data_IF_327601668676
#
_entry.id   IF_327601668676
#
_cell.length_a   1.000
_cell.length_b   1.000
_cell.length_c   1.000
_cell.angle_alpha   90.00
_cell.angle_beta   90.00
_cell.angle_gamma   90.00
#
_symmetry.space_group_name_H-M   'P 1'
#
loop_
_entity.id
_entity.type
_entity.pdbx_description
1 polymer ?
#
# COMPACT_ATOMS: atom_id res chain seq x y z
N UNK A 1 6.95 -14.94 5.06
CA UNK A 1 6.99 -13.34 4.90
C UNK A 1 6.07 -13.41 6.00
N UNK A 2 6.66 -11.52 6.40
CA UNK A 2 6.19 -10.76 7.22
C UNK A 2 5.46 -9.25 6.39
N UNK A 3 4.12 -9.07 6.36
CA UNK A 3 3.72 -8.16 5.86
C UNK A 3 3.53 -6.81 6.83
N UNK A 4 3.98 -5.43 6.70
CA UNK A 4 3.30 -4.67 7.81
C UNK A 4 2.91 -3.76 7.39
N UNK A 5 1.34 -3.98 7.44
CA UNK A 5 0.58 -3.13 6.93
C UNK A 5 -0.24 -1.66 7.53
N UNK A 6 0.23 -0.25 7.53
CA UNK A 6 -0.14 0.40 8.25
C UNK A 6 -2.01 0.80 7.79
N UNK A 7 -2.39 0.09 6.84
CA UNK A 7 -3.70 -0.14 6.47
C UNK A 7 -4.05 -1.26 6.11
N UNK A 8 -5.29 -2.01 6.92
CA UNK A 8 -5.66 -3.41 5.79
C UNK A 8 -7.27 -3.80 5.94
N UNK A 9 -7.58 -4.93 5.42
CA UNK A 9 -9.04 -4.75 6.03
C UNK A 9 -9.71 -4.68 7.37
N UNK A 10 -10.61 -3.75 7.41
CA UNK A 10 -11.61 -4.21 6.54
C UNK A 10 -11.42 -2.60 6.04
N UNK A 11 -10.77 -2.01 6.22
CA UNK A 11 -10.65 -0.40 5.71
C UNK A 11 -10.35 -0.75 3.72
N UNK A 12 -11.04 -0.33 2.58
CA UNK A 12 -10.51 -0.49 1.77
C UNK A 12 -10.25 0.79 1.04
N UNK A 13 -8.77 0.94 0.39
CA UNK A 13 -8.22 1.70 -0.39
C UNK A 13 -7.18 0.92 -1.15
N UNK A 14 -6.57 1.87 -1.74
CA UNK A 14 -5.31 1.33 -2.65
C UNK A 14 -4.50 0.64 -1.91
N UNK A 15 -4.14 0.95 -0.54
CA UNK A 15 -2.94 -0.09 0.14
C UNK A 15 -3.45 -1.11 0.39
N UNK A 16 -4.43 -1.11 1.60
CA UNK A 16 -5.24 -2.31 1.61
C UNK A 16 -5.24 -3.13 0.65
N UNK A 17 -5.80 -3.15 -0.44
CA UNK A 17 -6.20 -3.54 -1.71
C UNK A 17 -4.98 -4.41 -2.24
N UNK A 18 -3.58 -3.62 -2.06
CA UNK A 18 -2.13 -4.20 -2.74
C UNK A 18 -1.66 -4.66 -1.60
N UNK A 19 -1.97 -5.00 -0.14
CA UNK A 19 -1.76 -5.82 0.62
C UNK A 19 -2.09 -7.02 0.49
N UNK A 20 -3.47 -7.12 0.55
CA UNK A 20 -4.59 -8.05 0.22
C UNK A 20 -3.92 -8.61 -0.72
N UNK A 21 -3.88 -8.35 -2.22
CA UNK A 21 -3.67 -9.16 -3.42
C UNK A 21 -2.24 -9.67 -3.18
N UNK A 22 -1.19 -9.14 -2.53
CA UNK A 22 -0.17 -9.67 -2.34
C UNK A 22 -0.04 -10.72 -1.48
N UNK A 23 -1.01 -10.61 -0.36
CA UNK A 23 -0.59 -11.80 0.68
C UNK A 23 -1.45 -13.12 -0.41
N UNK A 24 -2.92 -12.89 -1.05
CA UNK A 24 -3.32 -13.82 -1.68
C UNK A 24 -2.48 -14.20 -2.94
N UNK A 25 -1.58 -13.99 -3.18
CA UNK A 25 -0.91 -14.25 -3.89
C UNK A 25 0.21 -15.09 -3.85
N UNK A 26 0.93 -14.94 -2.41
CA UNK A 26 1.90 -15.57 -1.59
C UNK A 26 0.74 -16.99 -1.16
N UNK A 27 -0.13 -16.82 -1.23
CA UNK A 27 -0.84 -17.88 -0.34
C UNK A 27 -1.23 -18.93 -1.56
N UNK A 28 -1.22 -18.34 -3.14
CA UNK A 28 -1.41 -19.42 -3.55
C UNK A 28 0.16 -20.17 -4.17
N UNK A 29 0.65 -19.25 -4.40
CA UNK A 29 2.18 -19.94 -4.36
C UNK A 29 3.04 -21.00 -3.29
N UNK A 30 1.66 -21.17 -1.93
CA UNK A 30 2.25 -21.90 -1.31
C UNK A 30 3.51 -21.36 0.31
N UNK A 31 3.54 -19.67 -0.29
CA UNK A 31 3.95 -18.77 0.92
C UNK A 31 2.77 -18.42 1.46
N UNK A 32 3.98 -19.42 3.37
CA UNK A 32 3.45 -18.38 4.59
C UNK A 32 3.38 -16.77 4.75
N UNK A 33 2.72 -16.33 5.20
CA UNK A 33 2.13 -14.89 5.71
C UNK A 33 1.99 -14.90 6.66
N UNK A 34 2.61 -14.03 7.48
CA UNK A 34 2.00 -13.14 8.64
C UNK A 34 1.80 -11.54 8.53
N UNK A 35 0.66 -11.25 9.20
CA UNK A 35 0.22 -10.01 8.74
C UNK A 35 0.02 -9.04 9.46
N UNK A 36 1.35 -7.96 10.22
CA UNK A 36 0.80 -6.91 11.47
C UNK A 36 -0.39 -5.59 10.82
N UNK A 37 -0.99 -5.58 11.34
CA UNK A 37 -2.22 -4.63 11.11
C UNK A 37 -2.43 -3.92 11.90
N UNK A 38 -3.13 -2.56 11.38
CA UNK A 38 -4.02 -1.71 12.66
C UNK A 38 -4.94 -2.80 13.56
N UNK A 39 -5.30 -2.41 14.76
CA UNK A 39 -6.33 -3.38 15.85
C UNK A 39 -8.05 -3.22 15.10
N UNK A 40 -8.65 -2.39 14.01
CA UNK A 40 -9.09 -2.46 13.80
C UNK A 40 -9.72 -3.77 12.40
N UNK A 41 -8.16 -4.27 12.39
CA UNK A 41 -8.02 -5.52 10.93
C UNK A 41 -9.08 -6.44 11.20
N UNK A 42 -9.19 -7.42 9.97
CA UNK A 42 -9.56 -8.79 10.40
C UNK A 42 -8.51 -9.88 10.97
N UNK A 43 -9.12 -10.46 11.67
CA UNK A 43 -7.59 -11.70 12.54
C UNK A 43 -7.25 -12.43 11.40
N UNK A 44 -7.75 -13.06 10.18
CA UNK A 44 -7.49 -13.84 9.24
C UNK A 44 -7.56 -13.47 7.88
N UNK A 45 -6.41 -14.02 7.09
CA UNK A 45 -7.17 -13.52 5.64
C UNK A 45 -6.94 -15.30 4.81
N UNK A 46 -8.23 -16.38 4.72
CA UNK A 46 -7.73 -17.80 4.19
C UNK A 46 -6.57 -18.17 5.64
N UNK A 47 -5.35 -18.76 4.98
CA UNK A 47 -4.22 -19.58 6.34
C UNK A 47 -3.23 -19.10 6.88
N UNK A 48 -3.48 -17.37 6.29
CA UNK A 48 -2.86 -15.63 7.01
C UNK A 48 -3.40 -15.38 8.38
N UNK A 49 -2.40 -15.28 9.29
CA UNK A 49 -2.74 -14.89 10.46
C UNK A 49 -2.66 -13.44 10.51
N UNK A 50 -3.65 -12.61 11.08
CA UNK A 50 -3.25 -11.08 11.09
C UNK A 50 -3.37 -10.69 12.44
N UNK A 51 -2.48 -9.82 12.59
CA UNK A 51 -1.76 -10.11 14.22
C UNK A 51 -2.44 -8.13 14.21
N UNK A 52 -3.49 -8.22 15.04
CA UNK A 52 -3.88 -6.75 15.33
C UNK A 52 -2.97 -6.08 16.13
N UNK A 53 -2.54 -4.50 16.02
CA UNK A 53 -1.58 -3.70 16.31
C UNK A 53 -1.81 -2.90 17.03
N UNK A 54 -2.05 -2.26 17.63
CA UNK A 54 -2.76 -1.28 18.63
C UNK A 54 -2.50 0.18 17.81
N UNK A 55 -3.36 0.88 17.48
CA UNK A 55 -3.55 2.68 16.69
C UNK A 55 -4.37 3.40 16.82
N UNK A 56 -4.31 4.45 16.36
CA UNK A 56 -5.04 5.61 16.70
C UNK A 56 -6.32 5.95 15.77
N UNK A 57 -6.97 6.52 15.56
CA UNK A 57 -8.09 7.41 14.74
C UNK A 57 -7.21 8.97 14.70
N UNK A 58 -6.96 9.37 13.54
CA UNK A 58 -6.89 11.14 13.09
C UNK A 58 -8.27 11.97 13.55
N UNK A 59 -7.77 12.66 14.20
CA UNK A 59 -9.01 13.62 14.43
C UNK A 59 -9.80 13.97 13.75
N UNK A 60 -9.20 14.37 12.24
CA UNK A 60 -10.23 14.65 11.24
C UNK A 60 -10.71 13.53 10.06
N UNK A 61 -10.23 12.05 10.46
CA UNK A 61 -10.71 10.70 9.99
C UNK A 61 -10.44 9.62 10.63
N UNK A 62 -11.44 9.81 11.69
CA UNK A 62 -11.16 8.71 12.89
C UNK A 62 -11.60 7.35 12.30
N UNK A 63 -11.77 6.91 10.93
CA UNK A 63 -11.95 5.95 10.79
C UNK A 63 -10.35 5.69 9.66
N UNK A 64 -9.24 6.46 9.60
CA UNK A 64 -8.52 6.24 9.35
C UNK A 64 -7.63 6.35 10.53
N UNK A 65 -7.00 4.96 10.34
CA UNK A 65 -6.12 4.52 11.90
C UNK A 65 -4.42 4.40 11.05
N UNK A 66 -4.04 4.62 12.52
CA UNK A 66 -1.96 4.91 12.17
C UNK A 66 -2.02 3.92 13.43
N UNK A 67 -1.41 2.63 12.64
CA UNK A 67 -0.63 1.81 13.83
C UNK A 67 0.27 2.70 14.45
N UNK A 68 0.32 2.18 16.00
CA UNK A 68 1.92 2.92 16.71
C UNK A 68 2.97 1.69 16.99
N UNK A 69 4.08 2.39 17.06
CA UNK A 69 4.77 1.66 17.00
C UNK A 69 5.21 0.98 18.54
N UNK A 70 5.00 -0.50 18.55
CA UNK A 70 5.12 -1.35 19.51
C UNK A 70 5.77 -2.73 19.48
N UNK A 71 6.31 -2.79 21.10
CA UNK A 71 7.25 -4.13 21.44
C UNK A 71 6.54 -5.51 20.70
N UNK A 72 5.33 -5.55 20.73
CA UNK A 72 5.30 -6.84 19.92
C UNK A 72 5.17 -7.11 18.53
N UNK A 73 5.94 -6.07 17.67
CA UNK A 73 5.81 -6.00 16.85
C UNK A 73 7.58 -7.22 16.23
N UNK A 74 8.76 -6.99 17.67
CA UNK A 74 9.72 -7.20 17.37
C UNK A 74 9.52 -8.81 17.82
N UNK A 75 8.39 -9.13 18.75
CA UNK A 75 8.24 -10.48 19.55
C UNK A 75 7.48 -11.35 17.96
N UNK A 76 6.10 -10.79 17.48
CA UNK A 76 6.05 -11.58 16.51
C UNK A 76 6.71 -12.26 15.04
N UNK A 77 7.71 -10.85 14.75
CA UNK A 77 8.80 -11.20 13.92
C UNK A 77 9.68 -12.33 14.24
N UNK A 78 10.29 -12.43 15.54
CA UNK A 78 10.98 -13.30 16.30
C UNK A 78 10.29 -14.55 15.97
N UNK A 79 9.08 -15.26 16.78
CA UNK A 79 8.31 -16.37 16.47
C UNK A 79 7.96 -16.31 15.31
N UNK A 80 7.67 -15.85 14.34
CA UNK A 80 7.54 -15.92 13.03
C UNK A 80 8.36 -16.13 12.03
N UNK A 81 10.08 -16.03 12.25
CA UNK A 81 11.02 -15.83 11.20
C UNK A 81 10.82 -15.75 9.88
N UNK A 82 10.46 -14.65 9.83
CA UNK A 82 10.46 -14.58 8.31
C UNK A 82 11.74 -14.50 7.63
N UNK A 83 11.68 -14.78 6.45
CA UNK A 83 12.46 -14.70 5.05
C UNK A 83 12.72 -12.72 4.55
N UNK A 84 12.08 -12.35 4.70
CA UNK A 84 11.32 -11.19 4.13
C UNK A 84 10.08 -10.47 4.74
N UNK A 85 10.88 -9.11 5.46
CA UNK A 85 9.74 -8.25 5.83
C UNK A 85 9.01 -7.24 4.62
N UNK A 86 7.74 -6.84 4.73
CA UNK A 86 7.69 -5.96 3.33
C UNK A 86 6.66 -5.14 3.61
N UNK A 87 7.18 -3.77 3.81
CA UNK A 87 5.93 -2.95 4.51
C UNK A 87 4.81 -2.25 3.04
N UNK A 88 4.09 -2.02 3.73
CA UNK A 88 3.04 -1.28 2.71
C UNK A 88 2.51 -0.03 3.59
N UNK A 89 2.70 1.06 2.75
CA UNK A 89 2.12 2.46 3.07
C UNK A 89 2.86 2.56 4.42
N UNK A 90 4.34 2.62 4.36
CA UNK A 90 5.57 2.48 5.86
C UNK A 90 4.98 3.86 6.18
N UNK A 91 4.92 3.85 7.60
CA UNK A 91 4.80 5.38 8.80
C UNK A 91 5.35 5.01 10.05
N UNK A 92 4.10 4.51 11.15
CA UNK A 92 4.83 4.49 12.25
C UNK A 92 5.05 3.06 12.66
N UNK A 93 4.53 2.41 12.62
CA UNK A 93 4.57 1.15 13.07
C UNK A 93 5.73 0.28 12.52
N UNK A 94 6.00 0.48 10.99
CA UNK A 94 7.06 0.03 9.76
C UNK A 94 7.97 0.37 10.51
N UNK A 95 8.56 1.40 11.18
CA UNK A 95 10.15 1.68 11.98
C UNK A 95 10.96 0.89 12.55
N UNK A 96 9.41 0.67 13.49
CA UNK A 96 9.93 -0.56 14.12
C UNK A 96 10.47 -1.98 13.81
N UNK A 97 9.35 -2.37 13.00
CA UNK A 97 9.52 -3.89 12.20
C UNK A 97 10.57 -3.07 11.13
N UNK A 98 11.34 -2.63 10.72
CA UNK A 98 12.71 -2.10 10.18
C UNK A 98 13.74 -2.23 10.98
N UNK A 99 13.53 -1.50 12.66
CA UNK A 99 14.56 -1.90 13.17
C UNK A 99 14.95 -3.63 13.70
N UNK A 100 13.66 -4.23 14.14
CA UNK A 100 13.58 -5.65 14.51
C UNK A 100 14.13 -6.17 13.24
N UNK A 101 14.00 -6.40 11.91
CA UNK A 101 14.60 -7.11 11.14
C UNK A 101 15.79 -6.73 10.36
N UNK A 102 16.55 -5.89 10.52
CA UNK A 102 17.73 -5.50 10.90
C UNK A 102 18.65 -6.32 11.77
N UNK A 103 18.21 -6.16 13.15
CA UNK A 103 18.84 -6.41 14.25
C UNK A 103 18.88 -8.42 14.05
N UNK A 104 17.71 -8.59 13.51
CA UNK A 104 17.84 -10.10 13.01
C UNK A 104 18.42 -10.74 11.76
N UNK A 105 18.95 -9.73 10.84
CA UNK A 105 19.65 -9.87 9.60
C UNK A 105 18.64 -10.10 8.43
N UNK A 106 17.47 -9.53 8.22
CA UNK A 106 15.97 -10.55 7.62
C UNK A 106 16.35 -8.55 6.52
N UNK A 107 16.35 -8.86 5.13
CA UNK A 107 15.71 -7.89 4.59
C UNK A 107 14.75 -7.25 4.20
N UNK A 108 14.22 -5.32 3.92
CA UNK A 108 13.24 -5.28 4.09
C UNK A 108 12.59 -4.25 2.81
N UNK A 109 11.46 -5.13 2.58
CA UNK A 109 10.91 -4.04 1.14
C UNK A 109 10.25 -3.37 1.47
N UNK A 110 9.88 -1.57 0.98
CA UNK A 110 9.16 -0.90 1.06
C UNK A 110 8.45 -0.40 0.15
N UNK A 111 6.72 -0.91 0.09
CA UNK A 111 5.91 -0.28 -0.73
C UNK A 111 5.92 1.60 -1.05
N UNK A 112 5.68 2.16 -1.54
CA UNK A 112 5.37 3.89 -1.81
C UNK A 112 4.28 3.64 -2.16
N UNK A 113 3.29 3.90 -1.61
CA UNK A 113 1.48 3.99 -2.22
C UNK A 113 1.35 4.95 -1.68
N UNK A 114 1.24 5.88 -0.30
CA UNK A 114 0.64 6.96 0.27
C UNK A 114 1.54 7.94 0.25
N UNK A 115 1.01 9.29 -0.83
CA UNK A 115 1.57 10.63 -0.44
C UNK A 115 1.29 11.75 0.98
N UNK A 116 2.04 11.07 1.74
CA UNK A 116 2.32 11.44 2.97
C UNK A 116 1.82 12.62 3.14
N UNK A 117 3.12 13.53 2.49
CA UNK A 117 3.60 14.78 2.60
C UNK A 117 2.46 15.31 1.60
N UNK A 118 1.86 15.06 0.58
CA UNK A 118 0.81 15.59 0.14
C UNK A 118 -0.49 15.40 0.63
N UNK A 119 -0.81 14.42 0.92
CA UNK A 119 -1.85 14.58 2.33
C UNK A 119 -1.42 15.80 3.64
N UNK A 120 -0.78 16.28 4.02
CA UNK A 120 -0.42 16.87 5.02
C UNK A 120 -0.84 18.20 4.30
N UNK A 121 -0.14 18.45 3.16
CA UNK A 121 -0.70 19.66 2.35
C UNK A 121 -2.23 20.00 2.15
N UNK A 122 -2.65 19.17 1.70
CA UNK A 122 -4.63 18.78 1.82
C UNK A 122 -5.26 18.99 2.91
N UNK A 123 -4.60 18.38 3.99
CA UNK A 123 -5.53 18.22 5.23
C UNK A 123 -5.18 19.66 5.66
N UNK A 124 -4.56 20.86 5.89
CA UNK A 124 -3.94 21.90 6.21
C UNK A 124 -3.13 22.04 7.34
N UNK A 125 -2.11 20.79 6.76
CA UNK A 125 -1.13 21.18 7.65
C UNK A 125 0.16 20.83 6.60
N UNK A 126 0.38 22.29 6.13
CA UNK A 126 2.36 22.28 4.90
C UNK A 126 2.75 22.71 5.85
N UNK A 127 2.69 22.80 7.27
CA UNK A 127 4.37 23.18 8.02
C UNK A 127 4.51 21.22 7.78
N UNK A 128 3.77 20.80 7.97
CA UNK A 128 4.47 19.36 8.71
C UNK A 128 4.36 18.39 7.08
N UNK A 129 4.27 18.67 6.04
CA UNK A 129 4.73 18.31 4.61
C UNK A 129 6.22 18.17 4.79
N UNK A 130 6.87 19.11 4.95
CA UNK A 130 8.41 18.33 5.03
C UNK A 130 8.91 17.50 6.05
N UNK A 131 8.65 17.61 6.93
CA UNK A 131 8.92 16.83 8.74
C UNK A 131 8.43 15.44 7.83
N UNK A 132 7.59 15.04 7.50
CA UNK A 132 6.66 13.72 6.79
C UNK A 132 7.63 13.44 5.85
N UNK A 133 7.94 14.02 4.69
CA UNK A 133 8.87 13.52 3.62
C UNK A 133 9.71 12.97 3.99
N UNK A 134 11.19 13.94 4.98
CA UNK A 134 12.12 13.46 5.50
C UNK A 134 11.75 12.12 6.54
N UNK A 135 10.89 12.00 7.08
CA UNK A 135 10.75 11.15 7.78
C UNK A 135 10.01 9.46 7.12
N UNK A 136 9.62 9.82 5.92
CA UNK A 136 9.74 8.96 5.11
C UNK A 136 10.65 8.43 4.37
N UNK A 137 11.44 9.74 3.81
CA UNK A 137 12.61 9.23 3.19
C UNK A 137 13.63 8.55 3.80
N UNK A 138 13.82 8.69 4.91
CA UNK A 138 14.48 8.07 6.62
C UNK A 138 14.07 6.36 6.35
N UNK A 139 12.58 5.86 6.45
CA UNK A 139 12.26 4.86 6.44
C UNK A 139 12.49 4.38 5.07
N UNK A 140 12.84 4.57 4.58
CA UNK A 140 12.51 4.07 3.05
C UNK A 140 13.95 3.59 2.68
N UNK A 141 15.07 4.92 3.17
CA UNK A 141 16.67 4.54 2.83
C UNK A 141 17.02 3.77 3.73
N UNK A 142 16.12 3.02 4.95
CA UNK A 142 16.29 2.61 5.49
C UNK A 142 16.02 0.60 5.09
N UNK A 143 15.52 0.87 3.88
CA UNK A 143 15.59 -0.51 3.65
C UNK A 143 15.52 -0.91 2.37
N UNK A 144 16.01 -2.35 2.08
CA UNK A 144 17.08 -2.28 1.01
C UNK A 144 16.09 -2.13 -0.41
N UNK A 145 15.16 -2.16 -0.49
CA UNK A 145 14.62 -1.63 -1.52
C UNK A 145 13.12 -1.42 -1.56
N UNK A 146 13.26 0.28 -1.65
CA UNK A 146 11.92 0.62 -2.36
C UNK A 146 11.00 0.54 -3.94
N UNK A 147 9.88 0.04 -3.30
CA UNK A 147 8.79 -0.16 -4.68
C UNK A 147 8.35 1.23 -5.38
N UNK A 148 8.41 1.81 -6.23
CA UNK A 148 7.85 3.07 -6.28
C UNK A 148 6.35 2.41 -7.20
N UNK A 149 5.19 2.91 -7.79
CA UNK A 149 3.83 2.51 -8.46
C UNK A 149 4.57 3.12 -9.95
N UNK A 150 4.97 3.71 -10.06
CA UNK A 150 5.31 4.13 -11.65
C UNK A 150 6.97 5.11 -11.55
N UNK A 151 7.58 5.66 -13.07
CA UNK A 151 8.25 5.86 -13.49
C UNK A 151 8.20 7.83 -12.93
N UNK A 152 6.92 8.31 -12.83
CA UNK A 152 7.09 9.65 -12.21
C UNK A 152 7.26 9.66 -10.90
N UNK A 153 6.51 8.78 -10.41
CA UNK A 153 6.85 8.68 -8.91
C UNK A 153 8.37 8.33 -8.76
N UNK A 154 8.80 7.19 -9.20
CA UNK A 154 10.53 7.01 -8.94
C UNK A 154 11.50 8.04 -9.19
N UNK A 155 11.26 9.48 -10.14
CA UNK A 155 11.53 10.34 -10.57
C UNK A 155 11.58 11.44 -9.78
N UNK A 156 10.35 11.71 -9.26
CA UNK A 156 9.98 12.85 -7.67
C UNK A 156 10.78 11.95 -6.46
N UNK A 157 10.61 11.02 -6.25
CA UNK A 157 11.27 10.42 -5.10
C UNK A 157 12.91 10.22 -5.49
N UNK A 158 13.38 9.85 -6.21
CA UNK A 158 15.15 10.35 -6.88
C UNK A 158 15.42 12.50 -5.93
N UNK A 159 14.53 12.53 -6.74
CA UNK A 159 14.96 13.89 -6.32
C UNK A 159 14.60 14.52 -5.21
N UNK A 160 14.30 13.66 -4.16
CA UNK A 160 13.44 14.00 -2.87
C UNK A 160 14.64 13.40 -2.20
N UNK A 161 16.28 12.18 -2.68
CA UNK A 161 16.92 11.94 -1.87
C UNK A 161 16.67 10.51 -1.87
N UNK A 162 15.80 9.51 -2.34
CA UNK A 162 15.19 8.22 -1.59
C UNK A 162 16.36 7.34 -2.86
N UNK A 163 16.81 6.36 -2.20
CA UNK A 163 17.42 5.07 -2.66
C UNK A 163 16.55 3.88 -3.20
N UNK A 164 17.74 3.18 -3.72
CA UNK A 164 17.10 1.84 -4.41
C UNK A 164 16.13 1.32 -4.73
N UNK A 165 15.39 2.64 -5.85
CA UNK A 165 14.17 2.79 -6.28
C UNK A 165 14.01 1.11 -6.99
N UNK A 166 12.95 0.67 -7.12
CA UNK A 166 12.39 0.18 -8.58
C UNK A 166 11.04 0.32 -8.38
N UNK A 167 10.86 -0.10 -9.65
CA UNK A 167 9.47 -0.33 -10.21
C UNK A 167 8.83 -1.29 -10.03
N UNK A 168 8.03 -1.01 -9.29
CA UNK A 168 6.13 -1.66 -9.62
C UNK A 168 4.98 -1.49 -9.19
N UNK A 169 4.91 -1.66 -10.65
CA UNK A 169 3.58 -1.30 -11.46
C UNK A 169 2.45 -2.17 -10.65
N UNK A 170 0.83 -1.32 -11.04
CA UNK A 170 -0.20 -1.92 -10.83
C UNK A 170 -1.10 -2.60 -11.16
N UNK A 171 -1.19 -3.94 -11.01
CA UNK A 171 -1.76 -4.71 -12.08
C UNK A 171 -3.01 -4.86 -12.19
N UNK A 172 -3.41 -5.41 -13.01
CA UNK A 172 -5.08 -5.39 -13.48
C UNK A 172 -5.32 -7.11 -13.57
N UNK A 173 -6.18 -7.34 -12.95
CA UNK A 173 -7.04 -8.88 -13.29
C UNK A 173 -7.29 -8.91 -14.57
N UNK A 174 -6.43 -9.64 -15.53
CA UNK A 174 -6.52 -9.72 -16.80
C UNK A 174 -7.57 -10.87 -17.75
N UNK A 175 -8.27 -11.29 -16.86
CA UNK A 175 -9.50 -12.07 -16.36
C UNK A 175 -10.94 -11.59 -16.65
N UNK A 176 -10.74 -10.19 -15.89
CA UNK A 176 -11.96 -9.34 -15.86
C UNK A 176 -11.86 -8.38 -16.92
N UNK A 177 -10.68 -7.86 -16.89
CA UNK A 177 -10.48 -6.33 -17.91
C UNK A 177 -9.22 -7.24 -19.01
N UNK A 178 -10.39 -7.78 -20.06
CA UNK A 178 -10.12 -8.17 -20.56
C UNK A 178 -10.31 -7.55 -22.20
N UNK A 179 -9.68 -6.97 -23.35
CA UNK A 179 -9.59 -6.39 -24.61
C UNK A 179 -11.26 -7.68 -25.43
N UNK A 180 -10.66 -8.87 -25.23
CA UNK A 180 -11.66 -10.02 -25.98
C UNK A 180 -13.20 -10.02 -25.18
N UNK A 181 -13.77 -8.85 -23.52
CA UNK A 181 -14.92 -9.03 -23.29
C UNK A 181 -15.76 -7.29 -23.47
N UNK A 182 -14.78 -6.66 -25.08
CA UNK A 182 -15.34 -5.63 -25.35
C UNK A 182 -17.36 -5.92 -26.03
N UNK A 183 -17.74 -5.13 -25.79
CA UNK A 183 -18.79 -5.42 -26.07
C UNK A 183 -19.82 -4.32 -27.01
N UNK A 184 -20.07 -4.50 -28.17
CA UNK A 184 -20.47 -3.21 -28.98
C UNK A 184 -21.70 -2.99 -29.15
N UNK A 185 -22.82 -4.05 -28.03
CA UNK A 185 -23.89 -3.56 -27.37
C UNK A 185 -24.17 -2.43 -26.83
N UNK A 186 -22.84 -2.52 -25.67
CA UNK A 186 -21.82 -1.75 -24.72
C UNK A 186 -22.02 0.03 -25.38
N UNK A 187 -20.74 -0.26 -26.64
CA UNK A 187 -20.78 0.92 -27.22
C UNK A 187 -22.25 1.91 -27.47
N UNK A 188 -22.95 0.52 -28.28
CA UNK A 188 -24.09 1.34 -28.85
C UNK A 188 -24.82 1.87 -28.30
N UNK A 189 -25.00 1.56 -26.90
CA UNK A 189 -25.82 2.23 -25.85
C UNK A 189 -25.41 3.60 -25.62
N UNK A 190 -24.03 3.37 -25.07
CA UNK A 190 -23.32 4.64 -24.74
C UNK A 190 -23.32 5.78 -25.94
N UNK A 191 -23.46 5.76 -27.37
CA UNK A 191 -23.53 6.36 -28.00
C UNK A 191 -24.98 6.99 -28.29
N UNK A 192 -25.96 6.57 -27.75
CA UNK A 192 -27.33 6.75 -27.86
C UNK A 192 -27.71 7.79 -29.02
N UNK A 193 -27.68 6.66 -30.07
CA UNK A 193 -28.02 7.05 -31.29
C UNK A 193 -27.18 8.30 -31.76
N UNK A 194 -25.93 8.56 -32.13
CA UNK A 194 -24.90 9.41 -32.43
C UNK A 194 -24.22 8.29 -33.52
N UNK A 195 -23.15 8.77 -34.07
CA UNK A 195 -23.03 7.98 -35.16
C UNK A 195 -21.74 7.39 -34.57
N UNK A 196 -21.88 5.80 -35.34
CA UNK A 196 -21.02 4.97 -34.74
C UNK A 196 -19.38 4.89 -34.49
N UNK A 197 -19.07 5.46 -35.39
CA UNK A 197 -17.52 5.86 -35.50
C UNK A 197 -17.14 7.41 -34.99
N UNK A 198 -18.33 7.99 -34.17
CA UNK A 198 -18.06 8.93 -33.06
C UNK A 198 -16.67 8.36 -31.84
N UNK A 199 -16.54 9.96 -31.59
CA UNK A 199 -15.51 9.69 -30.25
C UNK A 199 -15.74 9.36 -28.99
N UNK A 200 -16.10 8.11 -28.92
CA UNK A 200 -16.51 8.00 -27.18
C UNK A 200 -15.93 8.48 -26.29
N UNK A 201 -15.88 9.86 -25.63
CA UNK A 201 -15.08 10.03 -23.87
C UNK A 201 -15.90 9.19 -22.59
N UNK A 202 -15.56 8.21 -22.06
CA UNK A 202 -15.78 7.70 -20.86
C UNK A 202 -14.92 8.25 -19.55
N UNK A 203 -15.67 8.97 -18.91
CA UNK A 203 -14.86 8.99 -17.32
C UNK A 203 -15.27 8.36 -16.00
N UNK A 204 -14.13 7.62 -16.03
CA UNK A 204 -14.39 6.35 -14.70
C UNK A 204 -13.57 6.92 -13.62
N UNK A 205 -13.91 7.36 -12.38
CA UNK A 205 -12.95 7.76 -11.14
C UNK A 205 -14.20 8.82 -10.29
N UNK A 206 -13.59 8.82 -9.08
CA UNK A 206 -14.36 9.89 -7.83
C UNK A 206 -14.37 10.83 -8.57
N UNK A 207 -15.64 12.05 -8.43
CA UNK A 207 -15.59 13.09 -8.53
C UNK A 207 -15.01 13.75 -7.10
N UNK A 208 -14.00 14.26 -7.15
CA UNK A 208 -13.20 14.83 -5.84
C UNK A 208 -14.19 16.60 -6.43
N UNK A 209 -14.26 17.13 -5.49
CA UNK A 209 -15.32 18.52 -5.49
C UNK A 209 -14.20 19.54 -4.81
#
# INVERSE_FOLDING_TARGET
MAIIAEAFLPKVDGVSKTAYLTVRYLQQTGREVLVLAPDIAIETLGPSRVIPMPSLGLWMAPETRVALPHPAVNRHLHEFRPDIVHLFSPALMSFNATIAAHRMGIPVIANYQTDIPGYAQQYGFPFLARPAREWMKFIHNSCHLTLAPSQATASQLKQWGYKRLRIWGRGVNAQRFNPMRRSDRWRKKLLNGRDENALLCVYAGRLAN
#
